data_IF_781966601982
#
_entry.id   IF_781966601982
#
_cell.length_a   1.000
_cell.length_b   1.000
_cell.length_c   1.000
_cell.angle_alpha   90.00
_cell.angle_beta   90.00
_cell.angle_gamma   90.00
#
_symmetry.space_group_name_H-M   'P 1'
#
loop_
_entity.id
_entity.type
_entity.pdbx_description
1 polymer ?
#
# COMPACT_ATOMS: atom_id res chain seq x y z
N UNK A 1 1.41 -8.64 -17.85
CA UNK A 1 0.71 -8.00 -17.34
C UNK A 1 -0.35 -7.09 -18.29
N UNK A 2 -1.16 -7.26 -18.26
CA UNK A 2 -1.80 -6.97 -19.15
C UNK A 2 -2.42 -4.87 -19.15
N UNK A 3 -2.40 -4.61 -17.92
CA UNK A 3 -2.69 -3.37 -17.26
C UNK A 3 -1.90 -2.39 -17.01
N UNK A 4 -1.92 -1.16 -17.02
CA UNK A 4 -1.05 -0.29 -16.93
C UNK A 4 -0.40 -0.27 -14.81
N UNK A 5 -1.69 -0.26 -14.41
CA UNK A 5 -1.22 0.29 -13.07
C UNK A 5 -2.34 -0.62 -11.58
N UNK A 6 -1.43 -0.90 -10.81
CA UNK A 6 -1.89 -1.76 -9.59
C UNK A 6 -1.92 -1.14 -8.27
N UNK A 7 -3.24 -0.63 -8.18
CA UNK A 7 -3.90 -0.19 -7.15
C UNK A 7 -4.31 -0.78 -5.63
N UNK A 8 -3.28 -0.84 -4.31
CA UNK A 8 -4.05 -1.51 -3.41
C UNK A 8 -4.68 -0.83 -2.39
N UNK A 9 -5.88 -1.38 -2.16
CA UNK A 9 -6.23 -0.57 -0.84
C UNK A 9 -5.84 -0.75 -0.29
N UNK A 10 -5.44 0.10 1.10
CA UNK A 10 -4.85 -0.19 2.60
C UNK A 10 -5.70 0.01 3.38
N UNK A 11 -5.44 -0.73 4.88
CA UNK A 11 -5.87 0.07 6.83
C UNK A 11 -4.78 0.27 7.18
N UNK A 12 -4.71 1.85 8.15
CA UNK A 12 -3.83 1.54 8.74
C UNK A 12 -4.44 1.03 9.80
N UNK A 13 -3.66 0.76 11.44
CA UNK A 13 -3.93 0.02 12.09
C UNK A 13 -5.05 0.07 13.11
N UNK A 14 -5.91 1.37 13.21
CA UNK A 14 -6.40 2.18 13.63
C UNK A 14 -7.66 2.61 12.78
N UNK A 15 -7.51 2.39 11.43
CA UNK A 15 -8.22 3.37 10.88
C UNK A 15 -9.59 2.33 10.28
N UNK A 16 -10.72 2.55 10.13
CA UNK A 16 -11.82 2.70 8.84
C UNK A 16 -11.93 2.66 7.88
N UNK A 17 -10.82 3.78 7.62
CA UNK A 17 -10.89 4.35 5.71
C UNK A 17 -9.64 3.47 5.25
N UNK A 18 -9.88 3.34 4.13
CA UNK A 18 -8.93 2.54 3.36
C UNK A 18 -8.54 3.60 2.32
N UNK A 19 -7.08 3.86 1.77
CA UNK A 19 -6.47 4.27 1.25
C UNK A 19 -5.86 3.66 -0.24
N UNK A 20 -5.47 4.54 -1.46
CA UNK A 20 -5.28 3.76 -2.57
C UNK A 20 -2.94 4.19 -2.49
N UNK A 21 -2.69 2.98 -2.56
CA UNK A 21 -1.39 3.03 -2.68
C UNK A 21 -1.17 2.12 -3.94
N UNK A 22 0.02 2.42 -4.64
CA UNK A 22 0.47 1.79 -5.95
C UNK A 22 1.72 0.86 -5.41
N UNK A 23 1.70 -0.30 -6.59
CA UNK A 23 2.63 -1.09 -6.76
C UNK A 23 2.82 -1.45 -8.01
N UNK A 24 4.07 -2.13 -7.98
CA UNK A 24 4.56 -2.86 -9.46
C UNK A 24 4.60 -4.50 -8.53
N UNK A 25 4.63 -4.94 -7.89
CA UNK A 25 4.86 -5.99 -7.21
C UNK A 25 4.19 -6.98 -7.27
N UNK A 26 3.59 -7.85 -8.17
CA UNK A 26 2.30 -8.62 -8.14
C UNK A 26 2.37 -9.45 -7.44
N UNK A 27 3.34 -9.66 -6.21
CA UNK A 27 3.01 -10.91 -5.52
C UNK A 27 1.98 -10.79 -4.38
N UNK A 28 1.90 -9.35 -3.80
CA UNK A 28 1.45 -8.78 -2.80
C UNK A 28 -0.12 -9.14 -3.06
N UNK A 29 -0.87 -9.61 -2.43
CA UNK A 29 -2.30 -10.35 -2.42
C UNK A 29 -2.84 -9.90 -0.80
N UNK A 30 -4.19 -9.49 -1.46
CA UNK A 30 -4.90 -9.57 -0.43
C UNK A 30 -4.71 -9.79 1.37
N UNK A 31 -4.89 -9.14 2.34
CA UNK A 31 -4.79 -9.64 3.64
C UNK A 31 -3.41 -9.59 3.78
N UNK A 32 -2.45 -9.03 2.92
CA UNK A 32 -0.50 -9.05 3.17
C UNK A 32 -0.22 -7.61 3.67
N UNK A 33 0.66 -7.73 4.42
CA UNK A 33 1.33 -6.29 5.44
C UNK A 33 2.06 -5.89 4.52
N UNK A 34 1.97 -4.87 4.39
CA UNK A 34 3.06 -4.25 3.43
C UNK A 34 3.54 -2.42 4.18
N UNK A 35 4.89 -2.12 3.97
CA UNK A 35 5.30 -0.74 4.47
C UNK A 35 5.01 0.22 3.01
N UNK A 36 4.46 1.54 3.85
CA UNK A 36 3.93 2.50 3.61
C UNK A 36 4.30 4.09 3.58
N UNK A 37 4.80 5.08 2.89
CA UNK A 37 4.91 6.20 3.53
C UNK A 37 3.89 7.10 3.77
N UNK A 38 3.77 7.35 4.57
CA UNK A 38 2.14 7.63 5.73
C UNK A 38 2.65 9.54 5.57
N UNK A 39 1.51 10.20 5.77
CA UNK A 39 1.37 11.81 6.68
C UNK A 39 2.08 11.98 5.48
N UNK A 40 2.19 13.83 5.95
CA UNK A 40 2.83 14.64 5.38
C UNK A 40 4.27 14.49 5.25
N UNK A 41 5.29 13.77 6.51
CA UNK A 41 6.52 13.84 6.65
C UNK A 41 7.08 12.08 5.50
N UNK A 42 6.00 11.52 5.16
CA UNK A 42 6.01 10.24 4.60
C UNK A 42 6.92 9.19 5.44
N UNK A 43 6.54 9.11 6.47
CA UNK A 43 6.81 7.95 7.73
C UNK A 43 6.48 6.69 7.64
N UNK A 44 7.36 5.75 7.69
CA UNK A 44 7.01 4.01 7.16
C UNK A 44 6.04 3.97 8.26
N UNK A 45 5.19 3.39 7.69
CA UNK A 45 4.02 2.69 8.19
C UNK A 45 3.73 1.02 7.92
N UNK A 46 3.23 0.45 9.03
CA UNK A 46 3.00 -0.96 8.31
C UNK A 46 1.47 -1.28 8.72
N UNK A 47 0.73 -1.15 6.94
CA UNK A 47 -0.83 -1.46 6.68
C UNK A 47 -0.87 -2.54 6.37
N UNK A 48 -2.57 -3.06 6.17
CA UNK A 48 -2.83 -3.91 5.84
C UNK A 48 -3.43 -4.06 4.57
N UNK A 49 -3.10 -4.97 3.26
CA UNK A 49 -3.63 -4.84 2.17
C UNK A 49 -5.37 -5.40 2.22
N UNK A 50 -6.18 -4.60 1.67
CA UNK A 50 -7.59 -5.13 1.40
C UNK A 50 -8.06 -5.41 0.32
N UNK A 51 -8.09 -4.76 -0.25
CA UNK A 51 -8.61 -4.74 -1.68
C UNK A 51 -6.97 -4.87 -3.11
N UNK A 52 -7.23 -5.04 -3.82
CA UNK A 52 -6.29 -5.13 -5.21
C UNK A 52 -6.90 -5.24 -6.55
N UNK A 53 -6.61 -3.90 -7.22
CA UNK A 53 -7.63 -3.73 -8.32
C UNK A 53 -6.64 -3.29 -9.55
N UNK A 54 -7.08 -3.81 -10.54
CA UNK A 54 -5.61 -3.46 -12.12
C UNK A 54 -6.64 -2.61 -13.05
N UNK A 55 -5.55 -1.53 -13.22
CA UNK A 55 -6.59 -0.33 -13.94
C UNK A 55 -5.55 0.08 -15.57
N UNK A 56 -5.88 0.02 -16.40
CA UNK A 56 -5.37 1.10 -17.88
C UNK A 56 -5.09 2.23 -17.34
N UNK A 57 -4.29 3.30 -18.11
CA UNK A 57 -3.64 4.53 -17.43
C UNK A 57 -5.17 5.25 -17.19
N UNK A 58 -5.87 5.16 -18.33
CA UNK A 58 -7.25 5.98 -19.27
C UNK A 58 -8.38 5.63 -17.83
N UNK A 59 -7.95 4.93 -16.92
CA UNK A 59 -9.32 4.63 -15.71
C UNK A 59 -9.00 4.31 -14.22
N UNK A 60 -7.83 5.03 -14.03
CA UNK A 60 -7.35 5.28 -12.76
C UNK A 60 -8.35 5.42 -11.77
N UNK A 61 -8.38 5.62 -10.75
CA UNK A 61 -9.46 5.87 -9.40
C UNK A 61 -8.70 7.10 -8.89
N UNK A 62 -7.59 6.98 -8.82
CA UNK A 62 -7.14 8.53 -8.65
C UNK A 62 -5.48 8.85 -9.62
N UNK A 63 -5.30 10.07 -9.88
CA UNK A 63 -3.75 10.02 -10.38
C UNK A 63 -3.23 9.48 -10.21
N UNK A 64 -2.29 8.43 -10.97
CA UNK A 64 -0.82 7.83 -10.65
C UNK A 64 0.67 8.57 -9.80
N UNK A 65 0.38 9.92 -11.04
CA UNK A 65 1.43 10.64 -10.27
C UNK A 65 1.33 11.18 -9.28
N UNK A 66 0.28 11.36 -8.55
CA UNK A 66 -0.35 11.78 -7.11
C UNK A 66 -0.51 10.78 -6.06
N UNK A 67 -0.12 9.45 -6.54
CA UNK A 67 -0.39 8.35 -5.55
C UNK A 67 0.42 7.65 -5.11
N UNK A 68 0.79 7.55 -3.86
CA UNK A 68 1.81 6.89 -3.18
C UNK A 68 2.37 5.50 -3.74
N UNK A 69 3.15 5.00 -3.30
CA UNK A 69 3.93 3.83 -3.96
C UNK A 69 4.20 2.84 -2.26
N UNK A 70 3.47 1.77 -2.32
CA UNK A 70 3.91 0.88 -1.44
C UNK A 70 5.65 0.38 -1.55
N UNK A 71 6.35 0.60 -0.55
CA UNK A 71 7.58 0.59 -0.39
C UNK A 71 8.29 -0.65 -0.57
N UNK A 72 7.58 -1.75 0.13
CA UNK A 72 7.63 -3.39 0.18
C UNK A 72 6.91 -4.17 0.95
N UNK A 73 6.63 -5.62 0.85
CA UNK A 73 6.44 -6.19 1.55
C UNK A 73 6.95 -6.12 3.28
N UNK A 74 5.84 -6.74 4.02
CA UNK A 74 6.93 -6.91 5.90
C UNK A 74 7.47 -8.27 5.87
N UNK A 75 8.27 -8.19 6.63
CA UNK A 75 9.38 -9.44 6.55
C UNK A 75 8.54 -9.29 8.29
N UNK A 76 8.80 -10.65 9.23
CA UNK A 76 8.75 -10.48 10.36
C UNK A 76 9.27 -9.56 10.88
N UNK A 77 10.59 -9.35 10.82
CA UNK A 77 11.64 -8.54 11.32
C UNK A 77 10.44 -7.13 11.94
N UNK A 78 10.05 -6.98 10.56
CA UNK A 78 8.88 -5.44 10.75
C UNK A 78 7.71 -5.54 12.01
N UNK A 79 7.37 -6.31 12.01
CA UNK A 79 6.83 -6.79 13.25
C UNK A 79 7.52 -6.77 14.68
N UNK A 80 8.59 -7.35 14.64
CA UNK A 80 9.59 -7.26 16.11
C UNK A 80 10.60 -5.94 16.62
N UNK A 81 9.81 -4.73 15.41
CA UNK A 81 10.89 -3.59 15.67
C UNK A 81 10.01 -3.20 17.52
N UNK A 82 11.05 -2.59 18.03
CA UNK A 82 10.86 -2.21 19.23
C UNK A 82 9.20 -1.25 18.99
N UNK A 83 8.73 -0.98 19.68
CA UNK A 83 7.54 0.44 19.32
C UNK A 83 7.80 1.46 20.22
N UNK A 84 7.73 2.79 19.58
CA UNK A 84 8.02 4.16 20.92
C UNK A 84 7.44 3.61 21.69
N UNK A 85 7.96 3.93 22.93
CA UNK A 85 7.26 4.76 24.20
C UNK A 85 6.57 6.05 24.59
#
# INVERSE_FOLDING_TARGET
RTTDYIYCSVVFEEGQKSYYYLTEDDSIKIGDFVLVPAGKDNHEAVVQVVDIEYFFAEDVPLPAEKTKHIIRKCTDEDFDLPKPE
#
